data_IF_823237324173
#
_entry.id   IF_823237324173
#
_cell.length_a   1.000
_cell.length_b   1.000
_cell.length_c   1.000
_cell.angle_alpha   90.00
_cell.angle_beta   90.00
_cell.angle_gamma   90.00
#
_symmetry.space_group_name_H-M   'P 1'
#
loop_
_entity.id
_entity.type
_entity.pdbx_description
1 polymer ?
#
# COMPACT_ATOMS: atom_id res chain seq x y z
N UNK A 1 -26.55 -11.93 -1.29
CA UNK A 1 -26.33 -10.53 -1.95
C UNK A 1 -25.67 -9.58 -1.61
N UNK A 2 -24.71 -9.38 -1.75
CA UNK A 2 -23.48 -8.03 -1.05
C UNK A 2 -23.84 -6.97 -2.37
N UNK A 3 -24.62 -5.70 -1.85
CA UNK A 3 -24.51 -4.90 -2.76
C UNK A 3 -23.60 -4.14 -3.23
N UNK A 4 -23.28 -4.05 -4.61
CA UNK A 4 -22.01 -3.62 -5.56
C UNK A 4 -21.50 -2.48 -4.59
N UNK A 5 -19.97 -2.70 -3.40
CA UNK A 5 -19.65 -1.87 -3.18
C UNK A 5 -19.22 -0.61 -4.28
N UNK A 6 -19.35 0.76 -3.53
CA UNK A 6 -18.92 2.18 -5.03
C UNK A 6 -17.59 2.07 -4.84
N UNK A 7 -17.12 2.25 -6.26
CA UNK A 7 -15.83 1.97 -6.93
C UNK A 7 -14.99 3.16 -5.90
N UNK A 8 -13.48 2.54 -6.06
CA UNK A 8 -12.57 3.59 -5.29
C UNK A 8 -12.29 4.70 -6.55
N UNK A 9 -12.31 5.80 -6.07
CA UNK A 9 -11.79 7.39 -6.72
C UNK A 9 -10.55 6.89 -7.22
N UNK A 10 -10.23 6.60 -9.03
CA UNK A 10 -9.32 6.26 -9.54
C UNK A 10 -7.74 6.84 -8.48
N UNK A 11 -7.69 8.31 -8.31
CA UNK A 11 -6.66 8.77 -7.77
C UNK A 11 -5.94 7.85 -6.37
N UNK A 12 -7.17 7.33 -5.29
CA UNK A 12 -7.04 6.73 -4.24
C UNK A 12 -6.63 5.63 -4.48
N UNK A 13 -7.12 4.18 -5.46
CA UNK A 13 -6.83 3.38 -6.39
C UNK A 13 -5.23 3.61 -6.82
N UNK A 14 -4.81 4.55 -7.63
CA UNK A 14 -3.58 4.60 -7.92
C UNK A 14 -2.84 4.72 -6.94
N UNK A 15 -2.76 5.27 -5.90
CA UNK A 15 -2.07 5.68 -4.32
C UNK A 15 -2.11 4.38 -3.38
N UNK A 16 -3.14 3.38 -3.44
CA UNK A 16 -3.15 2.48 -2.52
C UNK A 16 -2.50 1.19 -3.47
N UNK A 17 -2.01 1.21 -4.93
CA UNK A 17 -1.14 0.02 -5.87
C UNK A 17 -0.20 0.74 -5.48
N UNK A 18 0.31 1.77 -5.25
CA UNK A 18 1.66 2.35 -5.43
C UNK A 18 2.14 1.94 -3.69
N UNK A 19 1.18 1.99 -2.77
CA UNK A 19 1.59 1.49 -1.64
C UNK A 19 1.99 0.05 -1.49
N UNK A 20 0.70 -0.54 -1.32
CA UNK A 20 1.01 -2.03 -2.07
C UNK A 20 2.13 -2.66 -2.59
N UNK A 21 2.79 -1.98 -3.79
CA UNK A 21 3.58 -2.28 -4.68
C UNK A 21 4.94 -1.84 -3.57
N UNK A 22 4.97 -1.34 -3.00
CA UNK A 22 6.19 -0.50 -2.13
C UNK A 22 6.72 -1.34 -0.83
N UNK A 23 5.23 -1.90 -0.28
CA UNK A 23 5.05 -2.94 0.48
C UNK A 23 5.68 -4.45 0.03
N UNK A 24 5.54 -4.84 -1.22
CA UNK A 24 6.23 -5.97 -1.70
C UNK A 24 7.34 -6.05 -1.87
N UNK A 25 7.62 -4.70 -2.65
CA UNK A 25 9.27 -4.00 -2.62
C UNK A 25 9.99 -4.45 -1.39
N UNK A 26 9.79 -3.87 -0.63
CA UNK A 26 10.64 -3.72 0.77
C UNK A 26 10.63 -5.02 1.47
N UNK A 27 9.58 -5.78 1.21
CA UNK A 27 9.39 -7.23 1.83
C UNK A 27 10.05 -8.42 0.99
N UNK A 28 10.53 -7.81 -0.31
CA UNK A 28 11.47 -9.07 -1.18
C UNK A 28 12.63 -8.23 -0.62
N UNK A 29 13.13 -7.12 -0.53
CA UNK A 29 14.23 -6.82 -0.38
C UNK A 29 14.95 -7.46 0.93
N UNK A 30 14.22 -7.48 2.15
CA UNK A 30 14.61 -8.17 3.36
C UNK A 30 14.85 -9.52 3.15
N UNK A 31 13.55 -10.33 2.25
CA UNK A 31 13.95 -11.44 1.91
C UNK A 31 15.26 -12.17 1.22
N UNK A 32 15.88 -11.42 0.45
CA UNK A 32 16.96 -11.99 -0.58
C UNK A 32 18.10 -11.52 0.14
N UNK A 33 18.26 -10.00 1.04
CA UNK A 33 20.02 -9.44 1.07
C UNK A 33 19.98 -9.79 3.15
N UNK A 34 21.14 -9.79 3.63
CA UNK A 34 21.57 -9.46 4.61
C UNK A 34 21.26 -8.23 5.36
N UNK A 35 21.03 -8.18 6.55
CA UNK A 35 20.38 -6.82 7.16
C UNK A 35 20.81 -5.98 6.76
N UNK A 36 22.44 -5.90 6.79
CA UNK A 36 23.11 -5.03 6.37
C UNK A 36 23.00 -3.86 5.10
N UNK A 37 22.57 -4.94 4.24
CA UNK A 37 22.66 -4.59 2.73
C UNK A 37 21.82 -3.37 2.10
N UNK A 38 22.47 -2.34 1.55
CA UNK A 38 22.39 -1.05 1.53
C UNK A 38 20.56 -0.93 0.39
N UNK A 39 20.22 -2.48 0.22
CA UNK A 39 18.89 -2.45 -0.90
C UNK A 39 17.97 -2.02 0.03
N UNK A 40 18.11 -2.91 1.34
CA UNK A 40 17.34 -3.14 2.38
C UNK A 40 16.50 -1.12 2.45
N UNK A 41 17.46 -0.58 2.97
CA UNK A 41 17.43 0.69 3.50
C UNK A 41 16.93 1.35 2.16
N UNK A 42 17.20 1.29 1.03
CA UNK A 42 16.58 2.05 0.01
C UNK A 42 15.20 1.64 -0.12
N UNK A 43 14.17 0.42 0.00
CA UNK A 43 13.49 0.18 -0.21
C UNK A 43 12.43 0.35 0.87
N UNK A 44 12.76 0.70 2.43
CA UNK A 44 12.22 0.94 3.21
C UNK A 44 12.23 2.98 3.06
N UNK A 45 12.65 3.55 3.07
CA UNK A 45 12.82 4.96 2.84
C UNK A 45 12.10 5.11 1.46
N UNK A 46 11.84 4.38 0.39
CA UNK A 46 11.24 4.20 -0.72
C UNK A 46 9.25 3.95 -0.36
N UNK A 47 9.34 2.95 0.63
CA UNK A 47 8.12 2.94 1.42
C UNK A 47 7.36 3.99 2.11
N UNK A 48 8.22 4.24 3.18
CA UNK A 48 8.45 5.76 3.76
C UNK A 48 7.82 6.95 2.97
N UNK A 49 8.60 7.13 2.01
CA UNK A 49 8.31 8.63 1.05
C UNK A 49 6.81 7.94 -0.05
N UNK A 50 6.15 6.64 -0.23
CA UNK A 50 5.01 6.11 -0.56
C UNK A 50 3.62 6.56 -0.02
N UNK A 51 4.04 6.20 1.35
CA UNK A 51 2.93 6.12 2.75
C UNK A 51 3.19 7.85 3.30
N UNK A 52 4.10 8.61 2.97
CA UNK A 52 4.00 10.49 3.47
C UNK A 52 3.13 10.79 2.05
N UNK A 53 3.27 10.11 1.09
CA UNK A 53 2.42 10.46 0.01
C UNK A 53 1.00 10.00 -0.06
N UNK A 54 0.91 9.06 0.20
CA UNK A 54 -0.76 8.22 0.32
C UNK A 54 -1.52 9.00 1.47
N UNK A 55 -0.91 9.32 2.65
CA UNK A 55 -1.13 10.04 3.74
C UNK A 55 -1.65 11.55 3.17
N UNK A 56 -0.73 11.84 2.68
CA UNK A 56 -0.62 14.10 2.79
C UNK A 56 -2.05 14.62 2.40
N UNK A 57 -3.49 13.93 2.28
CA UNK A 57 -4.22 14.46 1.82
C UNK A 57 -5.33 13.60 3.63
N UNK A 58 -5.01 13.19 4.12
CA UNK A 58 -6.02 12.33 5.61
C UNK A 58 -5.30 10.69 5.75
N UNK A 59 -5.06 10.36 6.61
CA UNK A 59 -5.35 9.34 6.94
C UNK A 59 -6.77 8.68 6.44
N UNK A 60 -6.75 7.51 5.89
CA UNK A 60 -8.23 6.45 5.55
C UNK A 60 -7.77 4.97 6.41
N UNK A 61 -8.94 4.67 6.62
CA UNK A 61 -9.16 3.04 7.31
C UNK A 61 -9.00 2.14 6.10
N UNK A 62 -8.38 0.77 6.23
CA UNK A 62 -8.82 0.24 5.06
C UNK A 62 -9.35 -1.48 5.70
N UNK A 63 -9.80 -2.13 5.04
CA UNK A 63 -10.16 -3.68 5.44
C UNK A 63 -9.97 -4.66 4.75
N UNK A 64 -9.12 -5.48 4.90
CA UNK A 64 -9.15 -6.69 4.32
C UNK A 64 -9.53 -7.72 4.72
N UNK A 65 -10.25 -8.32 3.36
CA UNK A 65 -11.52 -9.31 2.83
C UNK A 65 -10.77 -10.26 2.61
N UNK A 66 -11.12 -11.69 2.41
CA UNK A 66 -10.69 -12.54 1.54
C UNK A 66 -11.04 -12.40 -0.21
N UNK A 67 -10.10 -11.73 -0.98
CA UNK A 67 -10.26 -11.58 -2.27
C UNK A 67 -10.61 -10.21 -2.25
N UNK A 68 -10.80 -8.89 -1.37
CA UNK A 68 -11.05 -7.59 -1.55
C UNK A 68 -10.65 -6.59 -0.72
N UNK A 69 -10.22 -5.65 -1.27
CA UNK A 69 -9.78 -4.84 0.09
C UNK A 69 -10.62 -3.36 -0.53
N UNK A 70 -11.25 -3.02 0.83
CA UNK A 70 -12.33 -2.06 1.04
C UNK A 70 -11.10 -0.88 1.83
N UNK A 71 -11.57 0.17 1.18
CA UNK A 71 -10.80 1.72 1.52
C UNK A 71 -12.07 2.47 2.25
N UNK A 72 -12.21 2.70 3.41
CA UNK A 72 -13.71 3.62 4.18
C UNK A 72 -15.00 3.03 3.20
N UNK A 73 -15.37 1.75 3.08
CA UNK A 73 -16.29 1.04 2.74
C UNK A 73 -16.29 0.86 0.97
N UNK A 74 -15.40 0.89 0.63
CA UNK A 74 -14.96 1.26 -1.11
C UNK A 74 -14.32 -0.04 -1.67
N UNK A 75 -14.61 -0.41 -2.91
CA UNK A 75 -13.37 -1.26 -3.17
C UNK A 75 -12.74 -0.68 -4.67
#
# INVERSE_FOLDING_TARGET
MSDPTPPLAPEMAARLGAFARACKAAARAVSLYPPEHPAITAALERLVSVVATASARRSFAMSVLPGDILVEGRA
#
